data_IF_001188674570
#
_entry.id   IF_001188674570
#
_cell.length_a   1.000
_cell.length_b   1.000
_cell.length_c   1.000
_cell.angle_alpha   90.00
_cell.angle_beta   90.00
_cell.angle_gamma   90.00
#
_symmetry.space_group_name_H-M   'P 1'
#
loop_
_entity.id
_entity.type
_entity.pdbx_description
1 polymer ?
#
# COMPACT_ATOMS: atom_id res chain seq x y z
N UNK A 1 -15.97 35.84 -45.42
CA UNK A 1 -15.01 34.87 -44.25
C UNK A 1 -15.62 34.51 -42.89
N UNK A 2 -16.76 33.96 -42.81
CA UNK A 2 -17.30 34.29 -41.61
C UNK A 2 -18.19 33.18 -41.32
N UNK A 3 -17.72 32.28 -40.70
CA UNK A 3 -18.30 30.45 -40.94
C UNK A 3 -17.57 29.69 -40.35
N UNK A 4 -16.57 30.24 -39.45
CA UNK A 4 -16.29 29.70 -38.17
C UNK A 4 -17.71 29.12 -37.26
N UNK A 5 -16.85 27.58 -37.64
CA UNK A 5 -18.37 26.71 -36.82
C UNK A 5 -18.35 26.96 -35.44
N UNK A 6 -19.41 27.13 -35.05
CA UNK A 6 -19.34 27.04 -33.51
C UNK A 6 -19.81 25.04 -33.10
N UNK A 7 -19.00 24.77 -32.54
CA UNK A 7 -19.00 23.27 -32.63
C UNK A 7 -19.03 23.56 -30.97
N UNK A 8 -20.42 23.72 -30.48
CA UNK A 8 -21.30 23.56 -29.38
C UNK A 8 -20.29 22.43 -28.41
N UNK A 9 -19.02 22.51 -27.57
CA UNK A 9 -18.38 21.43 -27.05
C UNK A 9 -19.35 20.09 -26.34
N UNK A 10 -20.23 19.87 -27.14
CA UNK A 10 -21.06 18.56 -26.57
C UNK A 10 -19.48 17.53 -25.93
N UNK A 11 -19.62 17.22 -24.43
CA UNK A 11 -18.66 16.73 -24.18
C UNK A 11 -18.81 15.44 -24.54
N UNK A 12 -17.81 14.75 -25.45
CA UNK A 12 -18.33 13.42 -25.88
C UNK A 12 -17.47 12.41 -25.22
N UNK A 13 -18.64 11.84 -24.57
CA UNK A 13 -18.68 10.78 -23.23
C UNK A 13 -18.94 9.89 -23.93
N UNK A 14 -17.01 9.13 -23.87
CA UNK A 14 -16.91 7.95 -24.58
C UNK A 14 -17.60 6.51 -23.47
N UNK A 15 -18.91 5.87 -23.52
CA UNK A 15 -19.10 5.40 -22.76
C UNK A 15 -18.36 3.85 -22.54
N UNK A 16 -17.74 3.66 -21.80
CA UNK A 16 -17.18 2.22 -21.66
C UNK A 16 -18.19 1.30 -21.59
N UNK A 17 -17.90 -0.09 -22.20
CA UNK A 17 -19.06 -1.39 -22.52
C UNK A 17 -18.97 -1.89 -21.13
N UNK A 18 -20.40 -2.73 -20.53
CA UNK A 18 -20.14 -3.58 -19.54
C UNK A 18 -18.90 -4.35 -19.66
N UNK A 19 -18.16 -4.69 -18.56
CA UNK A 19 -17.17 -6.36 -18.02
C UNK A 19 -17.98 -7.21 -18.10
N UNK A 20 -19.02 -7.14 -16.76
CA UNK A 20 -20.14 -8.21 -16.44
C UNK A 20 -21.24 -7.58 -16.34
N UNK A 21 -21.50 -8.60 -16.33
CA UNK A 21 -23.54 -8.47 -16.47
C UNK A 21 -24.04 -9.72 -15.56
N UNK A 22 -25.20 -9.32 -14.40
CA UNK A 22 -25.65 -10.63 -13.84
C UNK A 22 -26.83 -10.64 -14.67
N UNK A 23 -26.93 -12.25 -14.77
CA UNK A 23 -28.44 -13.14 -15.27
C UNK A 23 -28.94 -13.22 -14.52
N UNK A 24 -30.21 -13.20 -14.83
CA UNK A 24 -31.20 -13.38 -13.51
C UNK A 24 -32.21 -14.77 -14.02
N UNK A 25 -31.99 -15.41 -13.77
CA UNK A 25 -32.95 -16.56 -14.16
C UNK A 25 -34.55 -16.66 -13.03
N UNK A 26 -35.33 -16.04 -14.27
CA UNK A 26 -36.61 -15.71 -13.83
C UNK A 26 -37.36 -17.10 -13.60
N UNK A 27 -37.18 -17.97 -13.88
CA UNK A 27 -37.71 -19.11 -12.86
C UNK A 27 -37.80 -19.69 -12.03
N UNK A 28 -36.59 -19.11 -11.21
CA UNK A 28 -35.97 -19.28 -9.68
C UNK A 28 -35.90 -18.11 -8.95
N UNK A 29 -36.19 -16.71 -9.81
CA UNK A 29 -36.17 -15.43 -8.89
C UNK A 29 -37.88 -15.49 -8.77
N UNK A 30 -37.83 -15.04 -6.91
CA UNK A 30 -39.04 -14.95 -6.30
C UNK A 30 -39.47 -13.18 -6.33
N UNK A 31 -38.83 -12.61 -6.58
CA UNK A 31 -39.01 -11.39 -6.87
C UNK A 31 -38.53 -10.39 -5.61
N UNK A 32 -38.11 -10.82 -4.53
CA UNK A 32 -37.78 -10.85 -3.31
C UNK A 32 -36.94 -8.91 -3.07
N UNK A 33 -36.17 -8.86 -4.08
CA UNK A 33 -35.28 -7.38 -4.15
C UNK A 33 -33.99 -7.10 -3.46
N UNK A 34 -34.03 -8.04 -2.59
CA UNK A 34 -32.55 -8.13 -1.54
C UNK A 34 -31.57 -7.49 -2.83
N UNK A 35 -31.60 -8.73 -3.73
CA UNK A 35 -30.47 -7.83 -4.59
C UNK A 35 -30.13 -6.48 -5.52
N UNK A 36 -31.57 -6.41 -5.54
CA UNK A 36 -31.44 -4.49 -5.59
C UNK A 36 -30.52 -3.52 -4.74
N UNK A 37 -31.62 -4.29 -3.85
CA UNK A 37 -31.68 -3.09 -2.30
C UNK A 37 -29.85 -3.31 -1.96
N UNK A 38 -29.06 -4.31 -2.23
CA UNK A 38 -27.49 -4.58 -1.44
C UNK A 38 -26.29 -4.34 -2.68
N UNK A 39 -27.02 -3.90 -4.20
CA UNK A 39 -26.62 -3.56 -4.98
C UNK A 39 -25.41 -1.90 -4.41
N UNK A 40 -24.52 -1.82 -4.28
CA UNK A 40 -23.83 -1.02 -4.17
C UNK A 40 -23.51 0.17 -5.10
N UNK A 41 -23.87 -0.42 -6.04
CA UNK A 41 -23.26 -0.40 -7.95
C UNK A 41 -24.72 -0.14 -8.55
N UNK A 42 -25.57 -0.48 -8.19
CA UNK A 42 -27.09 0.16 -8.75
C UNK A 42 -27.13 -0.57 -10.38
N UNK A 43 -26.69 -2.07 -10.19
CA UNK A 43 -26.33 -2.48 -11.51
C UNK A 43 -27.78 -3.63 -11.98
N UNK A 44 -28.46 -3.14 -10.57
CA UNK A 44 -29.31 -4.12 -10.58
C UNK A 44 -31.00 -3.21 -10.52
N UNK A 45 -31.86 -3.38 -11.27
CA UNK A 45 -32.75 -2.29 -10.83
C UNK A 45 -34.46 -3.55 -10.87
N UNK A 46 -35.65 -3.09 -10.42
CA UNK A 46 -36.91 -3.37 -9.89
C UNK A 46 -38.02 -3.42 -10.75
N UNK A 47 -38.13 -3.60 -12.26
CA UNK A 47 -38.95 -3.13 -13.04
C UNK A 47 -39.88 -3.87 -13.23
N UNK A 48 -41.32 -3.82 -13.49
CA UNK A 48 -42.59 -4.95 -14.15
C UNK A 48 -42.47 -5.83 -13.56
N UNK A 49 -42.36 -5.89 -12.11
CA UNK A 49 -42.33 -7.18 -11.29
C UNK A 49 -41.16 -7.93 -11.42
N UNK A 50 -40.24 -7.52 -12.13
CA UNK A 50 -38.89 -8.71 -12.38
C UNK A 50 -37.42 -8.21 -11.84
N UNK A 51 -36.34 -8.38 -11.49
CA UNK A 51 -35.35 -7.93 -11.27
C UNK A 51 -35.02 -7.86 -12.94
N UNK A 52 -34.15 -6.70 -12.93
CA UNK A 52 -33.16 -6.89 -14.55
C UNK A 52 -31.43 -6.20 -14.13
N UNK A 53 -30.87 -6.96 -14.60
CA UNK A 53 -29.77 -5.85 -15.18
C UNK A 53 -29.12 -4.91 -15.51
N UNK A 54 -28.67 -3.66 -15.35
CA UNK A 54 -28.42 -2.10 -15.76
C UNK A 54 -27.22 -2.72 -16.17
N UNK A 55 -26.12 -1.44 -15.98
CA UNK A 55 -24.92 -1.14 -16.64
C UNK A 55 -24.22 -1.25 -14.92
N UNK A 56 -22.68 -1.17 -14.83
CA UNK A 56 -21.98 -0.74 -14.09
C UNK A 56 -21.43 -2.05 -12.69
N UNK A 57 -22.14 -2.97 -13.39
CA UNK A 57 -21.55 -4.38 -12.47
C UNK A 57 -20.06 -4.42 -12.33
N UNK A 58 -19.30 -4.61 -11.32
CA UNK A 58 -17.86 -5.24 -11.06
C UNK A 58 -17.91 -6.42 -10.57
N UNK A 59 -18.91 -7.12 -10.31
CA UNK A 59 -18.85 -8.59 -10.24
C UNK A 59 -18.42 -8.65 -8.58
N UNK A 60 -18.88 -7.94 -7.81
CA UNK A 60 -18.43 -7.96 -6.41
C UNK A 60 -18.98 -9.16 -5.78
N UNK A 61 -19.71 -9.78 -6.18
CA UNK A 61 -20.48 -10.74 -5.68
C UNK A 61 -21.44 -11.16 -4.54
N UNK A 62 -21.56 -9.69 -4.65
CA UNK A 62 -23.04 -9.70 -3.10
C UNK A 62 -24.84 -10.11 -3.47
N UNK A 63 -24.55 -10.13 -5.35
CA UNK A 63 -25.89 -10.38 -5.52
C UNK A 63 -26.39 -11.73 -5.65
N UNK A 64 -25.42 -12.55 -5.59
CA UNK A 64 -25.49 -13.73 -5.90
C UNK A 64 -25.32 -14.29 -4.06
N UNK A 65 -24.78 -13.87 -3.50
CA UNK A 65 -24.52 -14.24 -2.28
C UNK A 65 -25.64 -14.60 -1.74
N UNK A 66 -26.39 -13.03 -1.62
CA UNK A 66 -27.32 -12.57 -0.87
C UNK A 66 -28.85 -13.57 -1.52
N UNK A 67 -28.72 -14.11 -3.05
CA UNK A 67 -29.87 -14.37 -3.59
C UNK A 67 -30.83 -15.54 -2.93
N UNK A 68 -31.81 -15.54 -1.97
CA UNK A 68 -32.54 -17.04 -1.19
C UNK A 68 -32.59 -17.85 -2.47
N UNK A 69 -32.67 -18.00 -3.54
CA UNK A 69 -33.35 -18.59 -4.89
C UNK A 69 -32.31 -18.95 -5.62
N UNK A 70 -30.78 -18.51 -5.18
CA UNK A 70 -29.84 -18.88 -6.27
C UNK A 70 -29.61 -18.42 -7.92
N UNK A 71 -30.70 -17.37 -7.96
CA UNK A 71 -31.48 -17.05 -8.99
C UNK A 71 -30.34 -16.29 -10.08
N UNK A 72 -29.47 -15.44 -9.52
CA UNK A 72 -27.94 -14.85 -10.22
C UNK A 72 -27.07 -15.53 -10.52
N UNK A 73 -26.62 -15.67 -11.74
CA UNK A 73 -24.97 -16.02 -12.08
C UNK A 73 -24.08 -14.19 -12.20
N UNK A 74 -23.51 -14.21 -12.28
CA UNK A 74 -22.52 -12.77 -12.83
C UNK A 74 -21.59 -13.60 -14.10
N UNK A 75 -22.11 -13.05 -14.95
CA UNK A 75 -20.90 -13.26 -16.49
C UNK A 75 -20.30 -12.20 -16.47
N UNK A 76 -19.08 -12.79 -16.98
CA UNK A 76 -18.09 -12.11 -17.75
C UNK A 76 -18.12 -11.48 -19.57
N UNK A 77 -18.59 -10.34 -19.84
CA UNK A 77 -19.01 -10.37 -21.43
C UNK A 77 -17.93 -10.33 -21.93
N UNK A 78 -17.83 -11.08 -23.14
CA UNK A 78 -16.22 -11.17 -24.38
C UNK A 78 -15.62 -9.79 -24.19
N UNK A 79 -14.24 -9.78 -25.35
CA UNK A 79 -13.77 -8.65 -25.47
C UNK A 79 -14.84 -7.92 -26.16
N UNK A 80 -15.37 -6.69 -25.92
CA UNK A 80 -15.42 -5.52 -27.23
C UNK A 80 -14.28 -4.65 -28.12
N UNK A 81 -13.43 -4.83 -27.56
CA UNK A 81 -12.05 -4.47 -28.51
C UNK A 81 -11.12 -5.06 -29.03
N UNK A 82 -11.22 -5.43 -30.48
CA UNK A 82 -10.10 -6.35 -30.94
C UNK A 82 -8.55 -6.34 -29.91
N UNK A 83 -8.13 -7.67 -29.89
CA UNK A 83 -6.85 -8.18 -29.24
C UNK A 83 -5.95 -7.28 -30.05
N UNK A 84 -4.76 -6.72 -28.83
CA UNK A 84 -3.81 -6.06 -29.41
C UNK A 84 -2.66 -6.22 -28.11
N UNK A 85 -1.48 -6.85 -28.44
CA UNK A 85 -0.64 -7.05 -27.71
C UNK A 85 -0.07 -5.79 -26.42
N UNK A 86 -0.19 -4.84 -27.33
CA UNK A 86 0.36 -3.61 -26.03
C UNK A 86 -0.69 -2.90 -25.15
N UNK A 87 -2.20 -2.31 -26.23
CA UNK A 87 -3.30 -2.33 -26.00
C UNK A 87 -3.88 -2.89 -25.78
N UNK A 88 -3.86 -3.82 -24.48
CA UNK A 88 -4.74 -4.81 -24.11
C UNK A 88 -6.14 -4.19 -23.45
N UNK A 89 -7.22 -5.04 -23.49
CA UNK A 89 -8.56 -4.65 -23.02
C UNK A 89 -8.55 -3.79 -21.62
N UNK A 90 -7.82 -3.84 -21.22
CA UNK A 90 -7.12 -3.13 -19.33
C UNK A 90 -6.57 -2.21 -19.65
N UNK A 91 -5.97 -1.85 -20.40
CA UNK A 91 -4.78 -0.80 -20.43
C UNK A 91 -6.06 0.08 -21.58
N UNK A 92 -6.79 -0.43 -22.34
CA UNK A 92 -7.33 0.74 -23.02
C UNK A 92 -8.37 1.46 -22.30
N UNK A 93 -9.18 0.02 -21.99
CA UNK A 93 -9.97 1.01 -20.46
C UNK A 93 -9.87 1.62 -19.23
N UNK A 94 -8.44 2.01 -19.15
CA UNK A 94 -7.84 2.55 -18.19
C UNK A 94 -7.75 3.97 -18.59
N UNK A 95 -7.02 4.01 -19.87
CA UNK A 95 -6.88 5.19 -20.42
C UNK A 95 -8.27 5.91 -20.88
N UNK A 96 -9.28 5.30 -21.28
CA UNK A 96 -11.31 5.77 -21.80
C UNK A 96 -11.29 6.20 -20.21
N UNK A 97 -11.48 5.34 -19.24
CA UNK A 97 -11.79 6.06 -17.69
C UNK A 97 -11.08 6.96 -16.96
N UNK A 98 -9.78 7.57 -17.30
CA UNK A 98 -8.81 8.57 -17.07
C UNK A 98 -9.60 9.61 -18.00
N UNK A 99 -9.39 9.54 -19.34
CA UNK A 99 -10.20 11.00 -19.93
C UNK A 99 -11.11 10.86 -20.24
N UNK A 100 -12.38 9.73 -19.96
CA UNK A 100 -13.46 10.47 -19.36
C UNK A 100 -14.03 11.45 -18.11
N UNK A 101 -12.99 11.26 -16.98
CA UNK A 101 -13.04 11.43 -15.60
C UNK A 101 -12.01 12.81 -15.64
N UNK A 102 -11.35 12.94 -16.16
CA UNK A 102 -9.69 14.02 -15.67
C UNK A 102 -9.37 13.33 -14.22
N UNK A 103 -9.56 11.98 -14.02
CA UNK A 103 -8.62 11.67 -12.67
C UNK A 103 -8.22 10.67 -13.09
N UNK A 104 -7.02 10.71 -12.51
CA UNK A 104 -5.56 9.28 -12.50
C UNK A 104 -6.88 8.09 -11.48
N UNK A 105 -7.15 7.20 -12.07
CA UNK A 105 -7.48 5.83 -11.57
C UNK A 105 -6.16 5.33 -10.67
N UNK A 106 -6.94 5.28 -9.26
CA UNK A 106 -5.89 4.95 -7.95
C UNK A 106 -6.10 3.85 -7.65
N UNK A 107 -5.62 2.54 -8.48
CA UNK A 107 -5.62 0.85 -8.14
C UNK A 107 -4.71 0.89 -6.81
N UNK A 108 -5.03 0.51 -5.73
CA UNK A 108 -4.08 -0.08 -5.36
C UNK A 108 -2.62 -0.36 -5.50
N UNK A 109 -1.40 -0.70 -5.06
CA UNK A 109 -0.45 -0.90 -5.44
C UNK A 109 0.10 -2.49 -5.67
N UNK A 110 -1.35 -3.07 -6.03
CA UNK A 110 -1.45 -4.57 -6.22
C UNK A 110 -0.72 -4.73 -7.88
N UNK A 111 -0.47 -5.46 -8.48
CA UNK A 111 -0.36 -5.92 -9.54
C UNK A 111 -1.57 -6.72 -10.13
N UNK A 112 -2.56 -6.93 -10.92
CA UNK A 112 -3.43 -8.09 -11.48
C UNK A 112 -2.93 -9.02 -12.26
N UNK A 113 -1.10 -8.35 -13.08
CA UNK A 113 0.03 -9.12 -13.75
C UNK A 113 0.31 -10.68 -13.46
N UNK A 114 0.10 -11.56 -13.76
CA UNK A 114 0.92 -12.88 -13.81
C UNK A 114 2.28 -12.74 -13.66
N UNK A 115 2.73 -12.17 -12.41
CA UNK A 115 4.31 -12.17 -12.41
C UNK A 115 4.82 -13.52 -11.43
N UNK A 116 5.41 -14.06 -12.41
CA UNK A 116 6.28 -15.11 -11.49
C UNK A 116 7.06 -14.97 -9.84
N UNK A 117 5.92 -15.33 -9.75
CA UNK A 117 6.91 -15.18 -7.43
C UNK A 117 7.80 -15.59 -7.38
N UNK A 118 9.08 -14.68 -7.48
CA UNK A 118 10.13 -15.42 -6.99
C UNK A 118 10.58 -16.42 -6.35
N UNK A 119 10.10 -16.53 -4.91
CA UNK A 119 10.10 -17.05 -3.94
C UNK A 119 10.20 -18.32 -4.17
N UNK A 120 8.59 -18.87 -5.15
CA UNK A 120 8.65 -19.98 -5.70
C UNK A 120 9.52 -20.75 -6.86
N UNK A 121 10.41 -19.79 -7.16
CA UNK A 121 11.47 -20.46 -8.45
C UNK A 121 12.63 -20.81 -7.36
N UNK A 122 13.09 -19.91 -6.74
CA UNK A 122 14.15 -20.41 -5.54
C UNK A 122 14.24 -21.36 -4.90
N UNK A 123 14.70 -21.91 -5.64
CA UNK A 123 15.56 -23.61 -5.14
C UNK A 123 16.80 -23.38 -3.91
N UNK A 124 16.55 -23.39 -2.64
CA UNK A 124 17.04 -23.39 -1.55
C UNK A 124 18.04 -25.18 -1.53
N UNK A 125 18.90 -24.82 -2.13
CA UNK A 125 20.02 -26.39 -2.43
C UNK A 125 20.66 -26.50 -0.74
N UNK A 126 20.40 -27.58 0.05
CA UNK A 126 20.58 -27.70 1.06
C UNK A 126 22.30 -28.85 0.98
N UNK A 127 23.30 -27.75 0.48
CA UNK A 127 24.39 -28.44 0.66
C UNK A 127 25.17 -28.51 1.61
N UNK A 128 25.81 -29.87 2.28
CA UNK A 128 26.31 -29.84 3.63
C UNK A 128 27.58 -30.48 2.99
N UNK A 129 28.50 -29.55 3.90
CA UNK A 129 29.77 -29.94 3.73
C UNK A 129 30.70 -30.06 4.69
N UNK A 130 30.54 -30.02 5.87
CA UNK A 130 31.44 -30.34 7.60
C UNK A 130 30.18 -30.85 8.82
N UNK A 131 29.20 -30.54 8.76
CA UNK A 131 28.24 -30.58 10.53
C UNK A 131 27.11 -31.54 9.97
N UNK A 132 26.97 -32.12 11.11
CA UNK A 132 25.56 -32.87 10.75
C UNK A 132 24.60 -31.94 10.78
N UNK A 133 23.47 -32.17 10.14
CA UNK A 133 21.98 -31.24 10.25
C UNK A 133 21.58 -31.16 11.28
N UNK A 134 21.62 -29.41 11.71
CA UNK A 134 20.60 -28.57 12.86
C UNK A 134 19.56 -29.35 12.89
N UNK A 135 19.40 -30.35 13.69
CA UNK A 135 17.42 -30.94 13.93
C UNK A 135 17.11 -29.57 14.82
N UNK A 136 16.36 -29.20 14.41
CA UNK A 136 15.26 -28.33 14.80
C UNK A 136 14.42 -28.33 16.03
N UNK A 137 14.75 -29.59 16.70
CA UNK A 137 13.52 -29.65 17.65
C UNK A 137 14.87 -30.57 18.56
N UNK A 138 16.08 -30.30 18.02
CA UNK A 138 17.31 -30.82 19.56
C UNK A 138 17.90 -29.85 19.31
N UNK A 139 18.61 -29.21 18.68
CA UNK A 139 19.85 -28.19 18.44
C UNK A 139 18.72 -26.57 18.46
N UNK A 140 19.24 -25.71 19.54
CA UNK A 140 18.87 -24.17 19.31
C UNK A 140 18.94 -23.30 18.28
N UNK A 141 17.81 -22.75 17.36
CA UNK A 141 18.25 -21.95 16.26
C UNK A 141 18.54 -20.07 17.35
N UNK A 142 19.23 -19.37 16.35
CA UNK A 142 19.72 -18.50 17.12
C UNK A 142 18.85 -17.78 15.72
N UNK A 143 17.86 -16.89 16.24
CA UNK A 143 17.10 -15.61 15.13
C UNK A 143 17.84 -14.45 15.39
N UNK A 144 18.56 -14.19 16.20
CA UNK A 144 19.21 -12.41 16.98
C UNK A 144 19.33 -12.01 16.25
N UNK A 145 19.22 -11.15 15.02
CA UNK A 145 19.71 -10.26 14.49
C UNK A 145 20.65 -9.17 14.90
N UNK A 146 21.47 -8.18 14.35
CA UNK A 146 22.16 -7.13 14.83
C UNK A 146 21.81 -6.03 13.62
N UNK A 147 21.49 -5.14 13.90
CA UNK A 147 21.75 -3.87 12.84
C UNK A 147 22.29 -2.64 13.29
N UNK A 148 23.70 -2.44 12.38
CA UNK A 148 24.35 -1.17 12.61
C UNK A 148 25.41 -1.63 12.08
N UNK A 149 26.52 -0.47 11.80
CA UNK A 149 27.74 -0.92 11.85
C UNK A 149 28.83 -1.54 13.06
N UNK A 150 29.49 -2.67 12.34
CA UNK A 150 30.25 -3.31 13.17
C UNK A 150 31.40 -2.86 13.63
N UNK A 151 31.91 -2.79 14.76
CA UNK A 151 33.10 -1.91 15.13
C UNK A 151 33.67 -3.86 15.55
N UNK A 152 33.21 -4.54 16.17
CA UNK A 152 33.80 -5.60 16.88
C UNK A 152 33.07 -6.88 17.18
N UNK A 153 33.40 -7.88 17.74
CA UNK A 153 32.90 -8.87 18.33
C UNK A 153 31.32 -8.93 19.04
N UNK A 154 30.48 -8.94 18.53
CA UNK A 154 29.26 -8.63 19.08
C UNK A 154 29.13 -10.11 20.61
N UNK A 155 28.70 -10.03 21.52
CA UNK A 155 28.00 -11.10 22.33
C UNK A 155 26.61 -11.21 22.87
N UNK A 156 26.05 -11.87 22.99
CA UNK A 156 24.50 -11.89 22.94
C UNK A 156 24.48 -10.71 24.61
N UNK A 157 23.85 -9.60 24.17
CA UNK A 157 23.53 -9.18 25.32
C UNK A 157 22.15 -9.69 25.93
N UNK A 158 21.88 -9.27 27.25
CA UNK A 158 20.61 -9.56 27.93
C UNK A 158 19.74 -8.13 27.45
N UNK A 159 20.37 -6.82 27.78
CA UNK A 159 19.79 -5.81 26.84
C UNK A 159 19.04 -5.98 25.78
N UNK A 160 18.16 -5.87 25.27
CA UNK A 160 16.66 -5.37 24.36
C UNK A 160 17.54 -4.32 23.95
N UNK A 161 16.81 -4.14 22.13
CA UNK A 161 16.92 -2.91 21.73
C UNK A 161 18.07 -1.90 21.32
N UNK A 162 18.86 -0.90 20.81
CA UNK A 162 19.50 0.15 21.22
C UNK A 162 20.90 -0.22 21.73
N UNK A 163 21.61 -1.08 21.22
CA UNK A 163 23.12 -1.08 22.02
C UNK A 163 23.85 -0.25 22.08
N UNK A 164 24.45 0.65 22.93
CA UNK A 164 25.91 1.33 22.98
C UNK A 164 26.62 0.91 23.62
N UNK A 165 27.78 0.67 23.22
CA UNK A 165 29.17 0.11 23.68
C UNK A 165 30.09 0.98 22.69
N UNK A 166 31.53 1.21 23.82
CA UNK A 166 32.44 2.17 23.04
C UNK A 166 33.07 1.75 22.09
N UNK A 167 33.23 0.12 22.23
CA UNK A 167 34.03 -0.89 21.56
C UNK A 167 32.67 -1.04 20.08
N UNK A 168 31.52 -1.23 19.81
CA UNK A 168 30.98 -2.16 19.15
C UNK A 168 30.46 -0.65 18.02
N UNK A 169 29.85 0.37 18.97
CA UNK A 169 29.32 1.48 18.07
C UNK A 169 27.63 1.39 18.01
N UNK A 170 26.56 2.03 18.01
CA UNK A 170 25.45 1.97 18.06
C UNK A 170 24.88 0.57 16.96
N UNK A 171 24.42 -0.46 17.50
CA UNK A 171 23.93 -1.15 17.13
C UNK A 171 22.82 -1.92 17.97
N UNK A 172 21.56 -2.09 17.01
CA UNK A 172 20.36 -2.28 17.42
C UNK A 172 20.49 -4.02 17.22
N UNK A 173 19.86 -4.47 18.62
CA UNK A 173 19.52 -6.23 18.64
C UNK A 173 18.16 -6.57 18.49
N UNK A 174 17.87 -7.05 17.73
CA UNK A 174 16.70 -7.48 17.58
C UNK A 174 16.21 -9.31 18.16
N UNK A 175 15.32 -9.32 18.29
CA UNK A 175 15.32 -11.17 18.34
C UNK A 175 14.85 -11.91 17.27
N UNK A 176 14.79 -11.65 15.84
CA UNK A 176 14.14 -12.07 14.52
C UNK A 176 14.69 -11.04 13.53
N UNK A 177 14.92 -12.03 11.99
CA UNK A 177 15.31 -11.29 11.08
C UNK A 177 14.59 -10.80 10.69
N UNK A 178 13.57 -9.60 10.92
CA UNK A 178 11.97 -9.40 10.61
C UNK A 178 12.23 -8.14 10.87
N UNK A 179 11.45 -6.77 10.00
CA UNK A 179 10.60 -5.43 10.64
C UNK A 179 9.67 -5.57 10.02
N UNK A 180 9.49 -4.44 10.52
CA UNK A 180 7.76 -3.81 10.15
C UNK A 180 8.08 -2.77 8.99
N UNK A 181 7.96 -2.76 7.84
CA UNK A 181 8.31 -1.27 6.60
C UNK A 181 7.55 -0.15 6.82
N UNK A 182 8.27 1.04 6.32
CA UNK A 182 7.71 2.09 7.09
C UNK A 182 6.36 2.16 5.94
N UNK A 183 5.38 2.64 7.09
CA UNK A 183 4.20 3.02 6.45
C UNK A 183 3.83 4.56 7.21
N UNK A 184 3.31 5.75 6.48
CA UNK A 184 3.50 7.16 6.96
C UNK A 184 2.16 7.31 8.06
N UNK A 185 2.20 8.06 9.55
CA UNK A 185 1.17 8.75 9.58
C UNK A 185 0.21 9.49 8.50
N UNK A 186 -1.36 9.20 8.24
CA UNK A 186 -1.90 10.07 7.66
C UNK A 186 -2.08 8.61 6.66
N UNK A 187 -1.08 7.92 5.67
CA UNK A 187 -1.05 6.76 4.98
C UNK A 187 -2.29 5.44 5.71
N UNK A 188 -1.68 5.03 6.79
CA UNK A 188 -2.22 4.28 7.58
C UNK A 188 -3.06 5.19 9.00
N UNK A 189 -3.77 4.81 9.70
CA UNK A 189 -4.51 5.27 10.71
C UNK A 189 -3.97 5.79 12.15
N UNK A 190 -3.77 6.55 12.54
CA UNK A 190 -3.12 6.26 14.27
C UNK A 190 -3.08 5.06 14.96
N UNK A 191 -4.97 4.22 15.35
CA UNK A 191 -4.74 3.03 15.96
C UNK A 191 -3.71 2.02 14.84
N UNK A 192 -3.98 2.18 13.78
CA UNK A 192 -3.06 1.09 12.70
C UNK A 192 -1.19 1.07 13.35
N UNK A 193 -1.02 2.33 13.23
CA UNK A 193 0.18 2.70 13.49
C UNK A 193 0.53 3.00 15.30
N UNK A 194 -0.01 2.40 16.01
CA UNK A 194 -0.07 2.64 17.35
C UNK A 194 -0.05 0.70 17.38
N UNK A 195 -0.61 0.21 16.58
CA UNK A 195 -0.78 -1.33 16.68
C UNK A 195 1.08 -1.88 16.30
N UNK A 196 1.46 -1.40 15.03
CA UNK A 196 2.64 -1.66 14.74
C UNK A 196 3.78 -1.71 15.80
N UNK A 197 3.35 -0.46 16.37
CA UNK A 197 4.83 0.06 17.06
C UNK A 197 4.72 -0.50 18.46
N UNK A 198 3.87 -0.92 18.81
CA UNK A 198 3.55 -1.90 19.75
C UNK A 198 3.62 -3.47 19.44
N UNK A 199 3.50 -3.76 18.39
CA UNK A 199 3.89 -4.80 18.03
C UNK A 199 5.47 -5.19 17.62
N UNK A 200 6.10 -3.95 17.76
CA UNK A 200 7.51 -4.23 17.21
C UNK A 200 8.47 -3.72 18.68
N UNK A 201 7.77 -3.65 19.76
CA UNK A 201 8.21 -3.59 21.04
C UNK A 201 7.99 -5.09 21.63
N UNK A 202 6.71 -5.33 21.41
CA UNK A 202 6.59 -6.73 22.27
C UNK A 202 7.67 -7.76 21.20
N UNK A 203 7.53 -7.97 20.34
CA UNK A 203 8.64 -8.57 19.62
C UNK A 203 9.82 -8.51 19.53
N UNK A 204 10.46 -7.39 19.98
CA UNK A 204 12.01 -6.87 19.82
C UNK A 204 12.34 -6.84 18.62
N UNK A 205 11.82 -5.94 17.45
CA UNK A 205 11.83 -6.06 16.76
C UNK A 205 11.69 -4.37 16.01
N UNK A 206 12.24 -4.04 14.54
CA UNK A 206 12.05 -2.72 14.62
C UNK A 206 10.81 -2.12 13.24
N UNK A 207 10.40 -0.82 13.48
CA UNK A 207 9.03 -0.88 12.70
C UNK A 207 9.57 0.93 12.60
N UNK A 208 9.40 1.14 10.56
CA UNK A 208 8.97 2.21 10.27
C UNK A 208 8.11 3.13 10.45
N UNK A 209 8.71 4.56 10.56
CA UNK A 209 7.45 5.28 11.15
C UNK A 209 7.16 5.69 9.80
N UNK A 210 7.59 6.01 8.25
CA UNK A 210 7.35 6.69 6.97
C UNK A 210 7.46 8.14 6.74
N UNK A 211 7.51 8.42 5.94
CA UNK A 211 7.81 10.04 5.65
C UNK A 211 7.00 10.83 6.32
N UNK A 212 6.17 10.35 7.29
CA UNK A 212 4.93 11.55 7.52
C UNK A 212 5.32 12.27 9.29
N UNK A 213 7.09 11.88 9.54
CA UNK A 213 7.38 12.30 10.55
C UNK A 213 6.42 11.38 12.03
N UNK A 214 7.03 11.89 13.32
CA UNK A 214 6.86 11.22 14.31
C UNK A 214 5.73 11.65 15.13
N UNK A 215 4.52 11.53 15.73
CA UNK A 215 3.72 11.99 16.51
C UNK A 215 4.53 11.63 17.86
N UNK A 216 4.47 12.78 18.92
CA UNK A 216 5.27 12.30 20.40
C UNK A 216 4.54 11.84 21.00
N UNK A 217 3.20 11.16 20.95
CA UNK A 217 2.69 9.94 21.38
C UNK A 217 3.47 8.31 21.25
N UNK A 218 4.09 8.57 20.38
CA UNK A 218 4.64 7.51 20.13
C UNK A 218 6.14 7.00 20.49
N UNK A 219 6.75 8.68 21.18
CA UNK A 219 7.91 7.86 21.93
C UNK A 219 7.98 7.44 22.91
N UNK A 220 7.46 6.66 23.58
CA UNK A 220 7.16 5.56 24.55
C UNK A 220 7.59 4.15 23.83
N UNK A 221 7.62 4.40 22.10
CA UNK A 221 8.10 3.11 21.90
C UNK A 221 9.62 3.25 20.63
N UNK A 222 10.31 4.44 21.14
CA UNK A 222 11.13 5.10 20.45
C UNK A 222 12.56 3.85 19.75
N UNK A 223 13.05 3.37 21.15
CA UNK A 223 13.90 2.78 21.02
C UNK A 223 13.11 1.33 19.75
N UNK A 224 12.26 1.36 19.10
CA UNK A 224 12.00 0.13 18.47
C UNK A 224 11.48 0.80 17.17
N UNK A 225 11.90 2.22 16.77
CA UNK A 225 11.10 3.15 15.27
C UNK A 225 13.00 3.15 14.48
N UNK A 226 12.51 2.78 13.78
CA UNK A 226 13.47 3.32 12.35
C UNK A 226 12.63 4.06 11.37
N UNK A 227 13.31 5.75 11.52
CA UNK A 227 12.50 7.19 11.32
C UNK A 227 12.87 7.24 10.24
N UNK A 228 11.78 7.52 9.07
CA UNK A 228 12.73 7.97 7.67
C UNK A 228 12.71 9.47 7.63
N UNK A 229 13.74 10.18 6.75
CA UNK A 229 13.93 11.34 6.95
C UNK A 229 13.84 11.25 4.73
N UNK A 230 12.75 11.53 4.22
CA UNK A 230 12.06 11.90 2.93
C UNK A 230 12.11 13.23 2.43
N UNK A 231 12.38 13.14 1.07
CA UNK A 231 12.47 14.14 0.26
C UNK A 231 12.12 15.73 1.23
N UNK A 232 10.29 15.68 1.55
CA UNK A 232 9.82 16.41 1.84
C UNK A 232 9.85 16.85 3.37
N UNK A 233 10.80 16.33 4.14
CA UNK A 233 11.30 17.00 5.54
C UNK A 233 10.15 17.04 6.56
N UNK A 234 9.03 16.35 6.36
CA UNK A 234 7.67 16.32 7.16
C UNK A 234 7.91 15.79 8.32
N UNK A 235 7.99 16.86 9.62
CA UNK A 235 7.89 16.29 10.84
C UNK A 235 9.22 16.30 11.47
N UNK A 236 10.09 16.68 10.54
CA UNK A 236 11.42 16.24 10.79
C UNK A 236 11.98 17.10 11.86
N UNK A 237 12.23 17.26 13.34
CA UNK A 237 12.91 17.91 13.97
C UNK A 237 13.85 17.32 14.67
N UNK A 238 14.98 18.21 15.22
CA UNK A 238 16.06 17.70 15.97
C UNK A 238 15.97 17.22 17.06
N UNK A 239 14.59 16.85 17.65
CA UNK A 239 14.46 16.32 19.20
C UNK A 239 13.81 14.76 18.69
N UNK A 240 13.00 14.84 17.51
CA UNK A 240 12.94 13.62 16.65
C UNK A 240 13.80 12.55 16.46
N UNK A 241 14.66 13.07 15.58
CA UNK A 241 16.26 12.81 15.23
C UNK A 241 16.84 11.97 16.36
N UNK A 242 17.01 12.90 17.45
CA UNK A 242 17.75 12.14 18.87
C UNK A 242 16.60 10.91 19.45
N UNK A 243 15.52 10.62 19.59
CA UNK A 243 14.72 9.78 20.17
C UNK A 243 14.49 8.36 19.21
N UNK A 244 14.82 8.72 18.37
CA UNK A 244 14.33 7.17 17.70
C UNK A 244 15.64 6.28 17.58
N UNK A 245 15.32 4.79 17.09
CA UNK A 245 16.66 3.85 16.94
C UNK A 245 17.55 3.92 16.03
N UNK A 246 17.06 4.36 14.86
CA UNK A 246 17.43 4.14 13.73
C UNK A 246 16.83 5.56 12.80
N UNK A 247 17.43 6.03 12.13
CA UNK A 247 17.53 7.19 10.83
C UNK A 247 17.62 6.48 9.28
N UNK A 248 16.44 6.49 8.74
CA UNK A 248 16.38 5.74 7.19
C UNK A 248 16.38 7.22 6.36
N UNK A 249 17.59 6.87 5.52
CA UNK A 249 17.13 8.34 4.28
C UNK A 249 16.41 7.52 3.27
N UNK A 250 15.61 8.06 2.84
CA UNK A 250 14.53 7.48 1.94
C UNK A 250 14.76 8.30 0.25
N UNK A 251 15.62 7.15 -0.39
CA UNK A 251 16.37 8.04 -2.03
C UNK A 251 14.86 7.41 -2.42
N UNK A 252 14.01 6.24 -2.37
CA UNK A 252 12.98 6.26 -3.76
C UNK A 252 12.27 4.94 -3.02
N UNK A 253 11.10 4.54 -3.30
CA UNK A 253 10.10 3.54 -3.49
C UNK A 253 9.64 2.12 -3.85
N UNK A 254 9.37 1.34 -4.04
CA UNK A 254 9.45 0.14 -5.13
C UNK A 254 7.78 0.95 -6.11
N UNK A 255 7.05 1.06 -5.06
CA UNK A 255 5.84 1.26 -5.68
C UNK A 255 5.38 2.47 -6.39
N UNK A 256 6.23 3.62 -6.38
CA UNK A 256 6.50 4.94 -6.92
C UNK A 256 8.23 5.35 -7.11
N UNK A 257 8.83 4.67 -7.99
CA UNK A 257 10.17 5.21 -8.36
C UNK A 257 10.26 6.19 -8.59
N UNK A 258 11.00 7.41 -8.84
CA UNK A 258 11.54 8.80 -9.03
C UNK A 258 10.54 9.52 -8.97
N UNK A 259 9.09 9.25 -7.84
CA UNK A 259 8.27 10.14 -7.46
C UNK A 259 8.43 10.31 -5.94
N UNK A 260 7.94 11.51 -5.45
CA UNK A 260 7.92 11.99 -4.18
C UNK A 260 6.37 10.77 -3.56
N UNK A 261 6.53 11.50 -1.84
CA UNK A 261 5.51 10.90 -1.20
C UNK A 261 4.07 11.55 -1.69
N UNK A 262 2.95 11.35 -1.36
CA UNK A 262 1.97 12.14 -1.16
C UNK A 262 0.83 11.46 -1.06
N UNK A 263 0.42 12.66 0.01
CA UNK A 263 -1.23 12.42 1.02
C UNK A 263 -2.44 13.55 0.83
N UNK A 264 -3.44 12.97 0.37
CA UNK A 264 -4.29 13.74 -0.30
C UNK A 264 -4.72 15.00 1.42
N UNK A 265 -4.77 15.83 0.78
CA UNK A 265 -5.20 17.06 2.24
C UNK A 265 -6.76 16.84 2.80
N UNK A 266 -7.80 15.93 2.30
CA UNK A 266 -8.64 15.53 2.98
C UNK A 266 -8.09 14.73 4.24
N UNK A 267 -7.23 13.85 4.02
CA UNK A 267 -6.39 12.97 4.73
C UNK A 267 -5.30 14.14 6.03
N UNK A 268 -5.43 14.74 5.43
CA UNK A 268 -4.41 15.92 6.69
C UNK A 268 -6.06 16.46 7.64
N UNK A 269 -5.44 16.03 8.50
CA UNK A 269 -6.76 16.18 9.99
C UNK A 269 -5.45 16.81 10.80
N UNK A 270 -6.33 17.46 11.60
CA UNK A 270 -4.98 18.68 12.78
C UNK A 270 -3.91 17.66 13.66
N UNK A 271 -4.19 16.52 13.49
CA UNK A 271 -3.37 14.90 14.26
C UNK A 271 -1.93 15.24 13.18
N UNK A 272 -2.28 15.40 11.72
CA UNK A 272 -1.43 14.87 10.82
C UNK A 272 -0.74 16.11 10.86
N UNK A 273 -1.64 17.47 10.55
CA UNK A 273 -1.18 18.30 10.14
C UNK A 273 -0.32 18.99 11.52
N UNK A 274 -0.02 19.02 13.14
CA UNK A 274 0.92 18.85 14.00
C UNK A 274 1.91 18.02 14.05
N UNK A 275 1.34 16.80 13.58
CA UNK A 275 2.96 16.03 13.07
C UNK A 275 3.77 16.10 12.25
N UNK A 276 3.08 16.86 10.85
CA UNK A 276 3.84 17.16 9.72
C UNK A 276 4.65 18.60 9.43
N UNK A 277 4.01 19.39 10.23
CA UNK A 277 3.99 20.98 10.01
C UNK A 277 3.28 21.56 9.39
N UNK A 278 2.37 21.10 8.70
CA UNK A 278 1.43 21.13 7.33
C UNK A 278 0.31 22.28 8.16
N UNK A 279 -0.26 22.92 7.08
CA UNK A 279 -1.90 23.27 7.38
C UNK A 279 -2.82 22.38 6.85
N UNK A 280 -3.70 22.21 7.97
CA UNK A 280 -4.79 21.30 8.13
C UNK A 280 -5.57 21.09 6.51
N UNK A 281 -5.91 20.35 5.76
CA UNK A 281 -6.89 20.29 4.67
C UNK A 281 -5.76 20.11 3.25
N UNK A 282 -4.64 20.50 3.79
CA UNK A 282 -3.57 20.94 2.48
C UNK A 282 -3.21 19.63 1.87
N UNK A 283 -2.60 19.09 0.64
CA UNK A 283 -2.01 17.88 -0.06
C UNK A 283 -0.72 17.83 0.49
N UNK A 284 0.19 17.06 0.99
CA UNK A 284 1.63 16.74 1.73
C UNK A 284 2.03 16.40 0.20
N UNK A 285 2.59 17.20 -0.56
CA UNK A 285 3.50 16.99 -1.77
C UNK A 285 4.98 16.27 -1.41
N UNK A 286 5.37 16.05 -1.60
CA UNK A 286 6.83 15.46 -1.65
C UNK A 286 7.80 15.71 -2.74
N UNK A 287 9.01 16.49 -2.75
CA UNK A 287 9.58 16.69 -4.09
C UNK A 287 10.35 15.01 -4.46
N UNK A 288 10.13 15.10 -5.88
CA UNK A 288 10.92 14.56 -6.33
C UNK A 288 12.32 13.94 -5.32
N UNK A 289 13.56 14.94 -5.99
CA UNK A 289 15.29 14.75 -5.59
C UNK A 289 14.82 15.01 -3.89
N UNK A 290 15.53 14.70 -3.18
CA UNK A 290 16.36 15.34 -1.92
C UNK A 290 16.63 16.78 -2.00
N UNK A 291 16.67 17.70 -1.79
CA UNK A 291 16.86 19.14 -2.78
C UNK A 291 18.46 19.13 -1.73
N UNK A 292 18.60 18.22 -0.87
CA UNK A 292 20.02 18.61 -0.31
C UNK A 292 21.13 17.12 -0.81
N UNK A 293 20.87 16.52 -1.64
CA UNK A 293 21.73 15.77 -2.32
C UNK A 293 21.31 15.42 -3.86
N UNK A 294 21.71 15.89 -4.54
CA UNK A 294 22.20 15.50 -5.57
C UNK A 294 23.54 15.17 -6.22
N UNK A 295 24.68 14.55 -5.51
CA UNK A 295 25.74 14.36 -5.93
C UNK A 295 25.63 12.85 -4.64
N UNK A 296 26.70 11.54 -4.68
CA UNK A 296 27.43 10.98 -3.85
C UNK A 296 28.08 11.52 -2.30
N UNK A 297 28.69 12.72 -2.71
CA UNK A 297 29.20 13.94 -1.70
C UNK A 297 28.34 14.16 -1.06
N UNK A 298 26.99 14.63 -1.17
CA UNK A 298 26.11 15.22 -0.87
C UNK A 298 25.69 14.43 0.20
N UNK A 299 25.42 13.45 -0.08
CA UNK A 299 24.66 12.34 0.76
C UNK A 299 25.88 11.74 2.00
N UNK A 300 26.99 11.83 1.68
CA UNK A 300 28.21 10.95 3.41
C UNK A 300 28.09 12.12 3.79
#
# INVERSE_FOLDING_TARGET
MSDLINFSQEKIVQELPDRFRPVIDYELCKGCKRCVRECSYQALEFRDGKVRAVRGCVACGRCTAICPAGAIEIRLLPYHFPPHSNFTERIRRSIISQANTGGVLLSSCGTDLEYPTVFDELLLDAAQVTNPSIDPLREPIETVTFLGRRGGRLTNSEKKGLLKNEDIGPVIMMDMPIMIGHISLGAVSYPAQKALFKAACDLNIIAGSGEGGLHSDFYAYADHINSEVASGRFGVTPDYLKKVAAIEIKIGQGAKPGHGGHLPGEKVTDLISQTRMIPTGTDALSPYPHHDIYSIEDLQ
#
